data_IF_141897714608
#
_entry.id   IF_141897714608
#
_cell.length_a   1.000
_cell.length_b   1.000
_cell.length_c   1.000
_cell.angle_alpha   90.00
_cell.angle_beta   90.00
_cell.angle_gamma   90.00
#
_symmetry.space_group_name_H-M   'P 1'
#
loop_
_entity.id
_entity.type
_entity.pdbx_description
1 polymer ?
#
# COMPACT_ATOMS: atom_id res chain seq x y z
N UNK A 1 -58.55 49.80 -16.53
CA UNK A 1 -57.21 49.80 -16.89
C UNK A 1 -56.61 49.65 -15.56
N UNK A 2 -56.72 49.12 -14.87
CA UNK A 2 -55.96 48.30 -13.46
C UNK A 2 -55.60 47.27 -13.99
N UNK A 3 -56.10 46.21 -14.77
CA UNK A 3 -56.03 45.30 -15.20
C UNK A 3 -55.10 44.53 -15.69
N UNK A 4 -54.48 45.72 -16.46
CA UNK A 4 -53.58 45.64 -17.47
C UNK A 4 -52.26 45.90 -17.16
N UNK A 5 -52.49 46.59 -16.25
CA UNK A 5 -51.15 47.27 -15.01
C UNK A 5 -50.35 45.94 -14.79
N UNK A 6 -51.09 45.39 -13.58
CA UNK A 6 -50.70 44.22 -12.84
C UNK A 6 -50.62 43.06 -13.75
N UNK A 7 -50.86 42.34 -14.65
CA UNK A 7 -50.70 41.74 -15.53
C UNK A 7 -49.09 41.99 -16.44
N UNK A 8 -48.85 43.32 -16.71
CA UNK A 8 -48.13 43.71 -16.85
C UNK A 8 -46.85 43.79 -15.12
N UNK A 9 -46.92 44.01 -14.40
CA UNK A 9 -46.07 44.12 -13.37
C UNK A 9 -46.17 41.94 -12.70
N UNK A 10 -47.04 41.28 -12.75
CA UNK A 10 -46.82 39.93 -12.82
C UNK A 10 -45.92 39.19 -14.14
N UNK A 11 -46.02 39.62 -15.42
CA UNK A 11 -45.42 39.21 -16.19
C UNK A 11 -43.78 39.65 -16.10
N UNK A 12 -43.22 40.95 -15.64
CA UNK A 12 -42.07 41.18 -15.45
C UNK A 12 -41.54 40.71 -13.94
N UNK A 13 -42.08 39.86 -12.83
CA UNK A 13 -41.90 39.75 -11.45
C UNK A 13 -41.77 38.19 -12.10
N UNK A 14 -42.47 37.21 -13.11
CA UNK A 14 -41.73 36.00 -13.11
C UNK A 14 -41.05 35.87 -14.09
N UNK A 15 -40.26 36.93 -14.95
CA UNK A 15 -39.03 37.22 -15.84
C UNK A 15 -38.01 37.28 -15.12
N UNK A 16 -38.09 38.48 -14.21
CA UNK A 16 -37.01 38.37 -13.13
C UNK A 16 -36.87 36.98 -11.98
N UNK A 17 -37.92 36.41 -11.79
CA UNK A 17 -37.39 35.18 -11.08
C UNK A 17 -36.71 34.29 -11.99
N UNK A 18 -37.37 34.19 -13.70
CA UNK A 18 -37.26 33.52 -14.46
C UNK A 18 -35.45 33.43 -14.71
N UNK A 19 -34.67 34.35 -14.45
CA UNK A 19 -33.72 35.00 -14.77
C UNK A 19 -32.75 34.85 -13.35
N UNK A 20 -33.54 34.71 -12.11
CA UNK A 20 -32.88 34.47 -11.19
C UNK A 20 -32.91 33.22 -10.56
N UNK A 21 -33.85 32.25 -11.55
CA UNK A 21 -33.29 30.64 -11.77
C UNK A 21 -32.67 29.99 -12.69
N UNK A 22 -32.42 30.70 -13.76
CA UNK A 22 -31.21 29.97 -14.56
C UNK A 22 -30.05 30.51 -14.21
N UNK A 23 -29.60 32.13 -13.40
CA UNK A 23 -28.54 32.04 -12.63
C UNK A 23 -27.69 31.10 -11.62
N UNK A 24 -28.82 30.78 -10.92
CA UNK A 24 -28.38 29.80 -9.66
C UNK A 24 -28.43 28.32 -9.82
N UNK A 25 -29.06 28.06 -11.59
CA UNK A 25 -28.70 26.59 -11.99
C UNK A 25 -27.39 26.98 -12.87
N UNK A 26 -26.72 28.33 -13.18
CA UNK A 26 -25.69 27.91 -13.67
C UNK A 26 -24.42 27.96 -12.56
N UNK A 27 -24.83 28.75 -11.06
CA UNK A 27 -24.04 29.05 -10.27
C UNK A 27 -24.07 27.19 -9.36
N UNK A 28 -25.03 26.26 -9.53
CA UNK A 28 -25.14 24.93 -9.09
C UNK A 28 -24.33 24.08 -9.57
N UNK A 29 -24.36 24.57 -11.19
CA UNK A 29 -23.44 23.78 -12.57
C UNK A 29 -22.22 24.03 -11.78
N UNK A 30 -21.23 25.32 -11.85
CA UNK A 30 -20.13 25.72 -11.42
C UNK A 30 -19.52 25.04 -10.28
N UNK A 31 -20.56 25.03 -8.89
CA UNK A 31 -20.10 24.80 -7.43
C UNK A 31 -19.73 23.26 -7.94
N UNK A 32 -20.96 22.66 -8.69
CA UNK A 32 -20.55 20.84 -8.90
C UNK A 32 -19.61 20.67 -9.27
N UNK A 33 -18.58 21.12 -10.54
CA UNK A 33 -17.75 21.15 -11.33
C UNK A 33 -16.25 21.36 -10.70
N UNK A 34 -16.62 22.55 -9.59
CA UNK A 34 -15.04 22.92 -8.65
C UNK A 34 -15.33 22.00 -7.62
N UNK A 35 -16.36 21.06 -7.04
CA UNK A 35 -16.11 20.22 -6.21
C UNK A 35 -15.37 18.56 -6.55
N UNK A 36 -16.04 18.28 -7.89
CA UNK A 36 -15.26 17.39 -8.78
C UNK A 36 -14.06 17.09 -8.85
N UNK A 37 -13.58 18.97 -9.52
CA UNK A 37 -12.01 19.16 -9.42
C UNK A 37 -11.28 18.94 -8.05
N UNK A 38 -11.74 19.81 -7.21
CA UNK A 38 -11.29 19.71 -6.14
C UNK A 38 -11.08 18.18 -5.54
N UNK A 39 -11.62 17.60 -5.38
CA UNK A 39 -12.54 15.91 -5.56
C UNK A 39 -10.93 15.20 -5.69
N UNK A 40 -10.60 15.50 -7.03
CA UNK A 40 -9.71 15.35 -7.76
C UNK A 40 -8.40 15.60 -7.90
N UNK A 41 -8.34 17.05 -7.57
CA UNK A 41 -7.00 17.13 -6.69
C UNK A 41 -6.23 17.08 -5.79
N UNK A 42 -7.45 16.38 -4.74
CA UNK A 42 -7.02 15.76 -3.34
C UNK A 42 -6.70 14.57 -3.32
N UNK A 43 -7.69 14.09 -4.44
CA UNK A 43 -6.73 12.62 -4.63
C UNK A 43 -5.63 12.27 -5.15
N UNK A 44 -5.27 13.28 -6.06
CA UNK A 44 -3.70 13.51 -6.63
C UNK A 44 -2.98 13.78 -5.46
N UNK A 45 -3.18 14.98 -4.77
CA UNK A 45 -2.34 15.60 -3.74
C UNK A 45 -1.71 14.46 -2.71
N UNK A 46 -2.65 14.04 -2.36
CA UNK A 46 -2.85 12.24 -1.38
C UNK A 46 -1.66 11.33 -1.78
N UNK A 47 -1.87 10.98 -3.14
CA UNK A 47 -1.05 10.37 -3.41
C UNK A 47 0.24 10.67 -3.66
N UNK A 48 0.35 12.26 -4.46
CA UNK A 48 1.79 12.46 -4.39
C UNK A 48 2.55 12.86 -3.32
N UNK A 49 1.93 13.08 -2.30
CA UNK A 49 1.89 13.01 -0.79
C UNK A 49 2.72 11.41 0.18
N UNK A 50 1.78 10.65 -0.35
CA UNK A 50 2.31 9.43 -0.15
C UNK A 50 3.67 8.72 -0.94
N UNK A 51 3.33 9.04 -1.84
CA UNK A 51 5.03 8.98 -2.45
C UNK A 51 6.18 9.29 -2.23
N UNK A 52 5.98 10.87 -2.19
CA UNK A 52 6.92 11.69 -1.10
C UNK A 52 7.56 10.91 -0.24
N UNK A 53 6.46 10.43 0.69
CA UNK A 53 6.57 9.96 2.05
C UNK A 53 7.60 8.46 1.88
N UNK A 54 6.99 7.82 0.83
CA UNK A 54 7.75 6.77 0.25
C UNK A 54 9.33 6.94 0.23
N UNK A 55 9.92 8.05 -0.65
CA UNK A 55 11.14 8.31 -1.06
C UNK A 55 12.05 8.69 0.59
N UNK A 56 11.32 8.87 1.22
CA UNK A 56 12.21 9.07 3.21
C UNK A 56 12.69 7.88 3.23
N UNK A 57 11.79 6.79 2.89
CA UNK A 57 11.95 5.66 3.33
C UNK A 57 13.36 4.79 2.64
N UNK A 58 14.46 4.45 3.83
CA UNK A 58 16.01 4.09 3.38
C UNK A 58 15.52 3.08 3.30
N UNK A 59 16.21 2.09 2.31
CA UNK A 59 16.56 0.99 2.30
C UNK A 59 17.41 0.09 3.73
N UNK A 60 16.83 -1.25 3.65
CA UNK A 60 17.35 -1.72 5.45
C UNK A 60 18.29 -2.99 4.23
N UNK A 61 19.66 -3.47 4.94
CA UNK A 61 20.19 -4.47 4.15
C UNK A 61 19.63 -5.86 5.29
N UNK A 62 19.53 -6.91 4.16
CA UNK A 62 19.22 -8.55 4.64
C UNK A 62 20.28 -8.92 5.03
N UNK A 63 20.22 -9.54 6.19
CA UNK A 63 21.65 -10.65 7.40
C UNK A 63 20.41 -11.70 7.67
N UNK A 64 21.57 -12.94 8.01
CA UNK A 64 21.25 -13.80 8.70
C UNK A 64 22.06 -13.91 10.41
N UNK A 65 21.41 -14.08 11.05
CA UNK A 65 22.17 -14.28 12.91
C UNK A 65 22.66 -15.31 12.66
N UNK A 66 24.21 -15.81 12.68
CA UNK A 66 24.96 -16.62 13.03
C UNK A 66 24.86 -17.26 14.13
N UNK A 67 25.11 -15.94 15.38
CA UNK A 67 25.36 -16.73 17.21
C UNK A 67 25.58 -15.19 17.28
N UNK A 68 25.15 -15.46 18.54
CA UNK A 68 24.91 -14.76 19.71
C UNK A 68 26.63 -14.51 20.19
N UNK A 69 27.12 -12.97 20.65
CA UNK A 69 28.54 -13.08 21.00
C UNK A 69 28.57 -12.63 22.40
N UNK A 70 27.29 -11.64 23.02
CA UNK A 70 27.28 -11.26 23.81
C UNK A 70 25.77 -10.92 24.28
N UNK A 71 25.61 -10.57 25.47
CA UNK A 71 23.74 -9.81 25.63
C UNK A 71 23.78 -9.20 24.68
N UNK A 72 24.51 -8.00 24.23
CA UNK A 72 24.23 -7.36 23.35
C UNK A 72 24.41 -6.99 21.96
N UNK A 73 25.88 -8.20 21.56
CA UNK A 73 26.17 -7.97 20.40
C UNK A 73 26.10 -9.24 19.66
N UNK A 74 25.51 -9.58 18.44
CA UNK A 74 25.56 -10.65 17.66
C UNK A 74 26.22 -10.36 16.46
N UNK A 75 26.72 -11.93 15.95
CA UNK A 75 27.13 -12.15 14.59
C UNK A 75 26.05 -12.10 13.52
N UNK A 76 26.09 -11.19 12.52
CA UNK A 76 25.63 -11.54 11.67
C UNK A 76 25.83 -11.56 10.24
N UNK A 77 25.83 -12.52 9.28
CA UNK A 77 26.22 -12.61 7.72
C UNK A 77 25.23 -11.31 7.11
N UNK A 78 25.75 -10.72 6.37
CA UNK A 78 24.96 -9.86 5.30
C UNK A 78 24.61 -10.71 4.60
N UNK A 79 23.71 -10.38 3.41
CA UNK A 79 23.28 -10.93 1.99
C UNK A 79 24.53 -11.04 1.09
N UNK A 80 25.51 -9.64 1.49
CA UNK A 80 26.92 -9.22 0.38
C UNK A 80 27.69 -10.38 0.58
N UNK A 81 27.81 -10.97 1.77
CA UNK A 81 28.43 -12.12 2.24
C UNK A 81 29.43 -11.68 3.34
N UNK A 82 29.82 -10.24 3.56
CA UNK A 82 30.12 -10.19 4.69
C UNK A 82 30.34 -10.28 6.13
N UNK A 83 31.16 -10.84 7.02
CA UNK A 83 30.05 -11.06 8.61
C UNK A 83 30.32 -10.15 9.50
N UNK A 84 29.49 -9.33 10.01
CA UNK A 84 29.87 -8.05 11.02
C UNK A 84 28.98 -8.69 12.57
N UNK A 85 29.79 -7.85 13.45
CA UNK A 85 29.33 -7.68 15.19
C UNK A 85 28.34 -6.67 14.94
N UNK A 86 27.17 -6.95 15.25
CA UNK A 86 26.09 -5.71 15.02
C UNK A 86 25.37 -5.90 16.83
N UNK A 87 24.90 -4.51 17.12
CA UNK A 87 24.11 -4.31 17.97
C UNK A 87 22.31 -4.56 17.68
N UNK A 88 21.86 -4.61 19.02
CA UNK A 88 20.20 -5.23 18.68
C UNK A 88 19.99 -4.04 18.84
N UNK A 89 18.56 -2.92 18.52
CA UNK A 89 18.05 -2.18 19.07
C UNK A 89 17.13 -2.86 20.35
N UNK A 90 17.07 -1.87 21.37
CA UNK A 90 16.28 -2.39 22.83
C UNK A 90 14.90 -2.91 22.53
N UNK A 91 13.80 -2.22 21.26
CA UNK A 91 12.67 -2.54 20.94
C UNK A 91 12.60 -4.51 20.87
N UNK A 92 13.67 -4.61 20.38
CA UNK A 92 13.77 -6.07 19.56
C UNK A 92 13.72 -7.50 20.62
N UNK A 93 12.78 -8.23 20.62
CA UNK A 93 13.37 -9.08 21.68
C UNK A 93 14.19 -9.92 21.36
N UNK A 94 15.00 -10.20 21.76
CA UNK A 94 16.58 -10.76 21.66
C UNK A 94 16.33 -12.37 22.16
N UNK A 95 15.25 -12.73 22.80
CA UNK A 95 15.23 -14.34 22.68
C UNK A 95 14.67 -14.86 21.42
N UNK A 96 14.05 -13.54 20.36
CA UNK A 96 13.82 -14.81 18.91
C UNK A 96 14.67 -14.59 18.06
N UNK A 97 16.39 -13.53 18.15
CA UNK A 97 17.50 -13.97 17.44
C UNK A 97 18.40 -15.08 17.41
N UNK A 98 17.69 -15.75 17.69
CA UNK A 98 18.49 -17.03 17.21
C UNK A 98 19.03 -17.10 15.84
N UNK A 99 20.00 -18.74 16.20
CA UNK A 99 21.13 -18.39 14.96
C UNK A 99 20.09 -19.18 14.25
N UNK A 100 20.04 -18.60 12.69
CA UNK A 100 19.06 -18.46 11.58
C UNK A 100 18.05 -17.73 11.39
N UNK A 101 17.81 -16.86 12.40
CA UNK A 101 16.76 -15.93 11.80
C UNK A 101 17.47 -15.12 11.13
N UNK A 102 16.40 -14.63 10.17
CA UNK A 102 16.96 -13.68 9.28
C UNK A 102 16.14 -12.26 10.01
N UNK A 103 17.26 -11.35 9.41
CA UNK A 103 16.89 -10.39 10.26
C UNK A 103 17.46 -8.77 9.14
N UNK A 104 16.60 -7.67 9.20
CA UNK A 104 17.11 -6.13 9.07
C UNK A 104 18.47 -5.44 9.54
N UNK A 105 19.53 -5.20 9.22
CA UNK A 105 20.15 -4.44 9.38
C UNK A 105 19.87 -2.74 8.92
N UNK A 106 20.05 -2.23 9.70
CA UNK A 106 19.96 -0.58 9.86
C UNK A 106 21.57 -0.50 8.65
N UNK A 107 21.08 0.92 7.45
CA UNK A 107 22.25 0.75 6.07
C UNK A 107 23.66 1.34 6.65
N UNK A 108 22.88 2.72 7.59
CA UNK A 108 24.44 3.28 8.21
C UNK A 108 24.89 2.44 9.47
N UNK A 109 24.19 2.12 10.40
CA UNK A 109 24.43 1.78 12.03
C UNK A 109 24.85 0.21 11.58
N UNK A 110 24.65 -0.54 11.18
CA UNK A 110 24.57 -1.78 10.84
C UNK A 110 23.77 -2.63 12.10
N UNK A 111 22.88 -2.05 12.32
CA UNK A 111 22.11 -2.38 13.95
C UNK A 111 21.12 -3.35 13.33
N UNK A 112 20.71 -4.03 14.36
CA UNK A 112 19.05 -4.97 14.01
C UNK A 112 18.23 -4.16 14.31
N UNK A 113 17.49 -3.75 13.18
CA UNK A 113 16.50 -3.10 13.24
C UNK A 113 14.99 -4.20 13.74
N UNK A 114 15.22 -5.18 12.72
CA UNK A 114 13.85 -6.26 13.23
C UNK A 114 14.21 -7.47 12.82
N UNK A 115 13.41 -8.65 13.36
CA UNK A 115 13.47 -9.68 12.76
C UNK A 115 12.59 -10.24 11.56
N UNK A 116 13.08 -10.87 10.62
CA UNK A 116 12.10 -11.14 9.79
C UNK A 116 11.68 -12.28 9.18
N UNK A 117 10.46 -12.73 9.01
CA UNK A 117 10.04 -14.01 8.39
C UNK A 117 10.97 -14.60 7.84
N UNK A 118 10.76 -16.25 7.76
CA UNK A 118 11.37 -17.17 6.32
C UNK A 118 11.15 -16.51 4.88
N UNK A 119 12.20 -16.27 4.45
CA UNK A 119 11.93 -16.12 2.98
C UNK A 119 11.31 -17.54 2.28
N UNK A 120 11.21 -17.51 1.11
CA UNK A 120 10.89 -19.14 0.60
C UNK A 120 10.74 -18.12 -1.24
N UNK A 121 12.25 -19.30 -1.57
CA UNK A 121 12.91 -18.62 -3.15
C UNK A 121 11.67 -18.89 -4.06
N UNK A 122 11.29 -17.74 -4.90
CA UNK A 122 10.37 -17.71 -5.59
C UNK A 122 9.76 -18.86 -6.46
N UNK A 123 11.10 -20.05 -7.17
CA UNK A 123 10.92 -21.22 -8.08
C UNK A 123 10.44 -21.73 -7.05
N UNK A 124 10.62 -22.34 -5.52
CA UNK A 124 10.39 -23.22 -4.97
C UNK A 124 8.45 -22.64 -4.42
N UNK A 125 8.19 -21.45 -4.44
CA UNK A 125 6.84 -21.08 -4.06
C UNK A 125 6.07 -21.14 -5.08
N UNK A 126 6.82 -21.08 -6.70
CA UNK A 126 5.87 -21.80 -7.76
C UNK A 126 5.84 -23.08 -7.88
N UNK A 127 6.49 -23.53 -7.21
CA UNK A 127 6.48 -25.03 -7.28
C UNK A 127 5.23 -25.61 -6.18
N UNK A 128 5.26 -24.91 -5.33
CA UNK A 128 4.42 -25.32 -4.04
C UNK A 128 2.65 -24.84 -4.87
N UNK A 129 2.64 -23.84 -5.43
CA UNK A 129 1.02 -22.72 -5.84
C UNK A 129 1.17 -23.10 -7.20
N UNK A 130 1.74 -23.88 -7.73
CA UNK A 130 1.03 -24.08 -9.31
C UNK A 130 0.33 -25.35 -9.13
N UNK A 131 -0.96 -25.31 -9.15
CA UNK A 131 -1.85 -26.28 -9.11
C UNK A 131 -2.37 -26.64 -11.04
N UNK A 132 -1.37 -27.49 -11.30
CA UNK A 132 -1.99 -27.72 -12.91
C UNK A 132 -3.51 -28.72 -13.16
N UNK A 133 -4.54 -28.39 -11.73
CA UNK A 133 -5.88 -28.91 -12.00
C UNK A 133 -5.94 -30.16 -11.30
N UNK A 134 -7.01 -30.41 -11.07
CA UNK A 134 -7.70 -31.28 -10.02
C UNK A 134 -7.81 -32.61 -11.33
N UNK A 135 -6.62 -33.36 -11.46
CA UNK A 135 -6.91 -34.62 -12.38
C UNK A 135 -7.31 -36.10 -11.66
N UNK A 136 -8.57 -36.58 -11.84
CA UNK A 136 -8.92 -37.84 -10.71
C UNK A 136 -8.00 -39.57 -11.31
N UNK A 137 -8.22 -39.84 -10.59
CA UNK A 137 -7.48 -41.17 -10.27
C UNK A 137 -8.51 -42.01 -11.21
N UNK A 138 -9.23 -41.95 -11.80
CA UNK A 138 -10.36 -42.33 -12.59
C UNK A 138 -9.69 -42.17 -14.38
N UNK A 139 -8.93 -40.80 -14.56
CA UNK A 139 -8.72 -40.83 -15.68
C UNK A 139 -7.48 -41.32 -16.12
N UNK A 140 -6.06 -42.47 -15.04
CA UNK A 140 -5.29 -42.77 -15.17
C UNK A 140 -5.54 -44.09 -15.58
N UNK A 141 -5.17 -45.19 -16.80
CA UNK A 141 -5.89 -46.23 -17.19
C UNK A 141 -4.77 -47.09 -17.15
N UNK A 142 -4.77 -48.58 -17.11
CA UNK A 142 -3.55 -49.84 -17.28
C UNK A 142 -2.52 -49.32 -16.40
N UNK A 143 -2.50 -48.92 -15.22
CA UNK A 143 -1.61 -48.75 -14.12
C UNK A 143 -2.14 -49.49 -12.86
N UNK A 144 -2.97 -50.52 -12.91
CA UNK A 144 -3.78 -50.81 -11.18
C UNK A 144 -2.80 -51.33 -10.80
N UNK A 145 -1.73 -51.79 -10.79
CA UNK A 145 -0.96 -52.73 -10.40
C UNK A 145 0.10 -52.04 -9.38
N UNK A 146 -0.03 -50.52 -9.87
CA UNK A 146 1.11 -50.00 -9.05
C UNK A 146 0.35 -48.07 -8.48
N UNK A 147 -0.38 -47.69 -9.22
CA UNK A 147 -1.27 -46.88 -8.23
C UNK A 147 -2.46 -47.83 -6.88
#
# INVERSE_FOLDING_TARGET
MSDGEDAVRRRNAIAEYRKKLLQHKEYESRVRSARENLRAAKKEFNKTEDDLKSLQSVGQIIGEVLRPLDNERLIVKASSGPRYVVGCRSKVDKEKLTSGTRVVLDMTTLTIMRALPREVDPVVYNMLHEDPGNVSYSAVGGLSDQI
#
